data_IF_408723090607
#
_entry.id   IF_408723090607
#
_cell.length_a   1.000
_cell.length_b   1.000
_cell.length_c   1.000
_cell.angle_alpha   90.00
_cell.angle_beta   90.00
_cell.angle_gamma   90.00
#
_symmetry.space_group_name_H-M   'P 1'
#
loop_
_entity.id
_entity.type
_entity.pdbx_description
1 polymer ?
#
# COMPACT_ATOMS: atom_id res chain seq x y z
N UNK A 1 45.41 -29.94 -33.78
CA UNK A 1 44.73 -28.30 -34.59
C UNK A 1 43.65 -29.07 -35.61
N UNK A 2 42.08 -28.49 -35.51
CA UNK A 2 41.08 -28.84 -36.78
C UNK A 2 40.59 -29.41 -35.96
N UNK A 3 39.30 -28.27 -34.91
CA UNK A 3 38.10 -28.43 -34.71
C UNK A 3 36.68 -29.17 -35.15
N UNK A 4 36.08 -29.64 -33.85
CA UNK A 4 35.15 -30.08 -33.96
C UNK A 4 33.59 -29.33 -33.82
N UNK A 5 32.90 -29.50 -34.99
CA UNK A 5 32.02 -28.65 -35.36
C UNK A 5 30.46 -29.18 -35.02
N UNK A 6 30.04 -28.39 -33.82
CA UNK A 6 28.77 -29.15 -33.34
C UNK A 6 27.54 -27.94 -34.14
N UNK A 7 27.07 -28.55 -35.26
CA UNK A 7 25.88 -28.15 -35.96
C UNK A 7 24.83 -27.69 -35.00
N UNK A 8 24.06 -26.51 -34.38
CA UNK A 8 22.80 -26.19 -33.63
C UNK A 8 21.80 -26.19 -35.06
N UNK A 9 20.77 -27.21 -35.07
CA UNK A 9 19.57 -26.98 -35.88
C UNK A 9 18.63 -26.42 -35.40
N UNK A 10 18.25 -25.28 -36.17
CA UNK A 10 17.45 -24.39 -35.21
C UNK A 10 16.16 -24.90 -35.73
N UNK A 11 15.94 -25.40 -34.87
CA UNK A 11 13.91 -25.43 -35.46
C UNK A 11 13.12 -24.10 -35.46
N UNK A 12 12.87 -23.67 -36.36
CA UNK A 12 11.62 -22.53 -37.06
C UNK A 12 10.21 -22.87 -35.91
N UNK A 13 10.41 -22.19 -35.28
CA UNK A 13 8.94 -21.69 -34.19
C UNK A 13 8.09 -21.14 -35.36
N UNK A 14 6.58 -22.02 -35.91
CA UNK A 14 6.18 -21.11 -36.28
C UNK A 14 5.12 -19.47 -35.89
N UNK A 15 5.34 -18.47 -36.53
CA UNK A 15 4.84 -17.32 -36.31
C UNK A 15 3.85 -17.35 -35.76
N UNK A 16 3.51 -17.33 -34.93
CA UNK A 16 1.57 -17.21 -34.37
C UNK A 16 1.48 -15.87 -34.81
N UNK A 17 0.42 -15.85 -36.00
CA UNK A 17 0.39 -14.92 -36.58
C UNK A 17 -1.17 -13.59 -36.02
N UNK A 18 0.08 -12.99 -35.89
CA UNK A 18 -0.68 -11.87 -34.77
C UNK A 18 -1.37 -10.89 -35.73
N UNK A 19 -3.06 -11.44 -35.06
CA UNK A 19 -4.12 -10.72 -35.31
C UNK A 19 -3.81 -8.89 -35.15
N UNK A 20 -3.23 -8.29 -35.92
CA UNK A 20 -3.47 -7.06 -36.13
C UNK A 20 -4.75 -6.20 -36.15
N UNK A 21 -5.03 -5.57 -34.55
CA UNK A 21 -5.71 -5.19 -34.19
C UNK A 21 -5.68 -3.62 -34.76
N UNK A 22 -6.19 -3.43 -35.66
CA UNK A 22 -6.67 -1.76 -36.58
C UNK A 22 -7.11 -1.08 -35.41
N UNK A 23 -5.87 -0.01 -34.79
CA UNK A 23 -6.61 0.75 -33.54
C UNK A 23 -6.66 1.90 -34.64
N UNK A 24 -8.51 1.99 -34.81
CA UNK A 24 -9.14 3.25 -34.75
C UNK A 24 -9.00 3.68 -33.42
N UNK A 25 -8.27 4.92 -33.49
CA UNK A 25 -8.53 5.59 -32.70
C UNK A 25 -9.82 5.60 -31.61
N UNK A 26 -9.65 4.91 -30.49
CA UNK A 26 -10.58 4.71 -29.60
C UNK A 26 -10.73 5.93 -28.86
N UNK A 27 -11.95 7.03 -28.93
CA UNK A 27 -12.37 8.13 -28.35
C UNK A 27 -11.64 7.91 -26.43
N UNK A 28 -11.86 8.87 -25.46
CA UNK A 28 -10.89 8.39 -24.42
C UNK A 28 -11.67 7.63 -23.96
N UNK A 29 -13.64 7.44 -23.80
CA UNK A 29 -14.05 6.84 -22.70
C UNK A 29 -14.17 5.10 -23.43
N UNK A 30 -13.86 5.04 -24.51
CA UNK A 30 -13.84 3.70 -25.25
C UNK A 30 -11.99 3.35 -24.90
N UNK A 31 -11.13 3.72 -24.57
CA UNK A 31 -10.14 3.37 -23.86
C UNK A 31 -9.82 2.54 -22.91
N UNK A 32 -10.35 3.94 -21.80
CA UNK A 32 -10.29 3.46 -20.43
C UNK A 32 -11.64 2.28 -19.95
N UNK A 33 -12.78 2.15 -20.46
CA UNK A 33 -13.63 1.04 -20.45
C UNK A 33 -12.84 -0.28 -20.76
N UNK A 34 -12.43 -0.23 -22.21
CA UNK A 34 -11.48 -1.88 -22.85
C UNK A 34 -10.50 -2.34 -21.86
N UNK A 35 -9.76 -0.80 -21.28
CA UNK A 35 -8.48 -1.67 -20.15
C UNK A 35 -8.87 -1.69 -19.57
N UNK A 36 -9.97 -1.78 -18.67
CA UNK A 36 -10.35 -2.11 -17.52
C UNK A 36 -11.34 -3.45 -17.14
N UNK A 37 -12.12 -2.96 -18.43
CA UNK A 37 -12.85 -4.76 -18.64
C UNK A 37 -11.33 -5.87 -19.05
N UNK A 38 -10.24 -5.57 -19.95
CA UNK A 38 -9.46 -6.38 -19.44
C UNK A 38 -8.69 -6.75 -17.85
N UNK A 39 -8.46 -5.81 -17.77
CA UNK A 39 -7.89 -6.17 -16.11
C UNK A 39 -8.84 -6.69 -15.48
N UNK A 40 -10.01 -6.55 -15.34
CA UNK A 40 -11.18 -7.43 -14.70
C UNK A 40 -10.83 -9.05 -14.92
N UNK A 41 -10.91 -9.24 -16.18
CA UNK A 41 -11.14 -10.73 -16.66
C UNK A 41 -9.19 -11.46 -16.24
N UNK A 42 -8.33 -10.65 -16.32
CA UNK A 42 -6.92 -11.25 -16.64
C UNK A 42 -6.20 -11.70 -15.01
N UNK A 43 -6.72 -10.34 -14.29
CA UNK A 43 -5.80 -9.98 -12.84
C UNK A 43 -6.41 -10.27 -11.80
N UNK A 44 -8.01 -9.99 -11.49
CA UNK A 44 -8.46 -9.96 -10.09
C UNK A 44 -8.93 -11.37 -9.81
N UNK A 45 -8.86 -12.61 -10.77
CA UNK A 45 -8.91 -13.99 -10.19
C UNK A 45 -7.21 -14.48 -9.66
N UNK A 46 -6.27 -13.70 -10.01
CA UNK A 46 -4.78 -13.80 -9.02
C UNK A 46 -4.84 -12.99 -7.57
N UNK A 47 -5.25 -11.58 -8.51
CA UNK A 47 -5.19 -10.89 -7.23
C UNK A 47 -5.87 -11.45 -6.07
N UNK A 48 -7.21 -12.21 -5.79
CA UNK A 48 -8.16 -12.05 -4.67
C UNK A 48 -7.06 -12.52 -3.61
N UNK A 49 -6.57 -14.24 -4.26
CA UNK A 49 -5.86 -15.26 -3.32
C UNK A 49 -4.38 -14.21 -2.50
N UNK A 50 -3.82 -13.55 -3.46
CA UNK A 50 -2.44 -12.64 -2.93
C UNK A 50 -3.17 -11.34 -2.00
N UNK A 51 -4.23 -11.09 -2.35
CA UNK A 51 -5.00 -9.73 -1.27
C UNK A 51 -5.06 -10.25 0.06
N UNK A 52 -5.65 -11.71 -0.58
CA UNK A 52 -6.12 -12.31 1.37
C UNK A 52 -5.40 -12.48 2.11
N UNK A 53 -3.92 -13.13 1.37
CA UNK A 53 -3.00 -13.84 2.05
C UNK A 53 -1.77 -12.55 2.46
N UNK A 54 -1.51 -11.51 1.57
CA UNK A 54 -0.63 -10.77 2.06
C UNK A 54 -1.08 -9.58 2.46
N UNK A 55 -2.13 -8.92 2.06
CA UNK A 55 -2.31 -7.60 2.28
C UNK A 55 -2.24 -6.73 1.13
N UNK A 56 -1.86 -7.20 0.03
CA UNK A 56 -1.38 -6.49 -0.89
C UNK A 56 -1.10 -7.45 -1.91
N UNK A 57 -1.55 -6.90 -3.48
CA UNK A 57 -0.80 -7.25 -4.92
C UNK A 57 -0.38 -6.04 -5.87
N UNK A 58 0.95 -6.57 -6.39
CA UNK A 58 1.37 -5.96 -7.25
C UNK A 58 1.05 -6.40 -8.92
N UNK A 59 0.68 -5.70 -9.65
CA UNK A 59 0.36 -6.13 -10.83
C UNK A 59 1.32 -5.19 -12.19
N UNK A 60 1.90 -5.78 -13.09
CA UNK A 60 2.43 -4.44 -14.44
C UNK A 60 1.74 -4.78 -15.46
N UNK A 61 1.90 -3.82 -16.09
CA UNK A 61 0.76 -3.74 -17.42
C UNK A 61 -0.64 -3.60 -17.22
N UNK A 62 -1.20 -2.88 -15.67
CA UNK A 62 -2.37 -3.28 -15.45
C UNK A 62 -3.46 -2.21 -16.32
N UNK A 63 -3.05 -1.45 -17.33
CA UNK A 63 -4.24 -1.23 -18.71
C UNK A 63 -3.30 -0.97 -19.74
N UNK A 64 -4.17 -0.96 -20.81
CA UNK A 64 -3.58 -0.44 -21.89
C UNK A 64 -2.69 0.60 -21.75
N UNK A 65 -1.21 0.61 -22.46
CA UNK A 65 -0.09 1.45 -22.25
C UNK A 65 -0.64 2.78 -22.73
N UNK A 66 -1.46 2.66 -24.44
CA UNK A 66 -1.81 4.15 -24.64
C UNK A 66 -2.60 4.83 -23.70
N UNK A 67 -3.28 4.23 -22.64
CA UNK A 67 -4.48 4.50 -21.56
C UNK A 67 -3.55 5.54 -20.51
N UNK A 68 -2.41 4.45 -20.33
CA UNK A 68 -1.81 4.97 -19.00
C UNK A 68 -0.68 6.11 -19.86
N UNK A 69 -0.34 6.13 -21.08
CA UNK A 69 0.34 7.45 -21.48
C UNK A 69 -0.93 8.58 -21.57
N UNK A 70 -2.21 8.47 -21.85
CA UNK A 70 -3.09 9.57 -21.90
C UNK A 70 -3.39 10.23 -21.03
N UNK A 71 -3.74 9.12 -19.89
CA UNK A 71 -3.50 9.68 -18.31
C UNK A 71 -2.55 10.55 -17.63
N UNK A 72 -1.33 10.35 -18.04
CA UNK A 72 -0.37 11.14 -17.86
C UNK A 72 0.29 12.44 -18.64
N UNK A 73 -0.24 12.35 -19.67
CA UNK A 73 -0.50 13.54 -20.57
C UNK A 73 -1.64 14.44 -20.43
N UNK A 74 -2.64 13.82 -19.78
CA UNK A 74 -4.00 14.81 -18.76
C UNK A 74 -3.02 15.40 -17.82
N UNK A 75 -2.42 14.30 -16.94
CA UNK A 75 -2.32 14.78 -15.46
C UNK A 75 -1.06 16.25 -15.53
N UNK A 76 0.05 15.89 -16.53
CA UNK A 76 1.09 16.96 -17.11
C UNK A 76 0.60 17.99 -17.51
N UNK A 77 -0.68 18.24 -18.22
CA UNK A 77 -1.49 19.51 -18.75
C UNK A 77 -1.79 20.44 -17.64
N UNK A 78 -2.31 19.54 -15.95
CA UNK A 78 -3.08 20.19 -14.95
C UNK A 78 -2.08 20.42 -13.93
N UNK A 79 -0.88 20.59 -14.38
CA UNK A 79 0.10 20.96 -13.32
C UNK A 79 0.48 21.89 -12.83
N UNK A 80 0.01 22.91 -13.44
CA UNK A 80 -0.17 24.18 -13.00
C UNK A 80 -1.72 24.68 -11.69
N UNK A 81 -2.20 23.37 -11.97
CA UNK A 81 -3.75 23.59 -11.29
C UNK A 81 -3.25 22.92 -10.08
N UNK A 82 -2.13 22.22 -9.76
CA UNK A 82 -2.07 21.26 -8.80
C UNK A 82 -1.87 21.54 -7.38
N UNK A 83 -2.50 21.47 -6.14
CA UNK A 83 -1.92 22.36 -5.16
C UNK A 83 -0.83 21.70 -4.50
N UNK A 84 -0.20 22.17 -3.47
CA UNK A 84 0.75 21.77 -2.07
C UNK A 84 -0.09 20.76 -1.49
N UNK A 85 0.35 19.43 -1.12
CA UNK A 85 0.44 18.44 -0.52
C UNK A 85 0.78 18.65 1.08
N UNK A 86 -0.01 18.52 1.88
CA UNK A 86 0.25 18.87 3.63
C UNK A 86 -0.64 17.62 4.09
N UNK A 87 0.52 17.79 5.01
CA UNK A 87 0.34 16.20 6.22
C UNK A 87 -0.53 17.53 7.69
N UNK A 88 -1.57 16.59 7.97
CA UNK A 88 -2.60 16.81 8.76
C UNK A 88 -2.26 16.59 10.06
N UNK A 89 -2.22 17.48 11.24
CA UNK A 89 -1.59 17.01 12.53
C UNK A 89 -2.42 17.63 13.31
N UNK A 90 -2.84 16.43 14.26
CA UNK A 90 -3.93 16.95 15.44
C UNK A 90 -3.14 16.45 16.21
N UNK A 91 -3.33 17.72 16.59
CA UNK A 91 -2.39 18.26 18.33
C UNK A 91 -3.20 18.11 19.61
N UNK A 92 -3.55 17.51 20.72
CA UNK A 92 -3.94 17.66 21.66
C UNK A 92 -4.42 19.18 22.60
N UNK A 93 -5.12 19.40 22.25
CA UNK A 93 -5.90 20.72 22.61
C UNK A 93 -5.91 22.08 21.91
N UNK A 94 -5.60 21.72 20.56
CA UNK A 94 -5.70 22.48 19.30
C UNK A 94 -6.84 22.04 18.52
N UNK A 95 -7.72 23.32 18.35
CA UNK A 95 -9.33 23.10 17.36
C UNK A 95 -9.02 22.43 16.01
N UNK A 96 -7.38 23.30 15.54
CA UNK A 96 -7.74 23.47 14.03
C UNK A 96 -5.97 22.36 13.93
N UNK A 97 -5.74 21.57 12.83
CA UNK A 97 -4.84 20.32 12.62
C UNK A 97 -3.81 21.28 12.54
N UNK A 98 -2.42 21.28 12.49
CA UNK A 98 -1.79 21.89 11.92
C UNK A 98 -1.53 20.99 10.89
N UNK A 99 -1.15 22.02 9.38
CA UNK A 99 -0.18 21.62 8.35
C UNK A 99 1.04 21.16 7.99
N UNK A 100 1.61 20.04 7.69
CA UNK A 100 2.33 20.14 7.44
C UNK A 100 3.23 20.00 5.83
N UNK A 101 3.36 20.98 5.09
CA UNK A 101 3.48 20.87 3.69
C UNK A 101 4.88 20.04 3.78
N UNK A 102 3.85 19.16 2.28
CA UNK A 102 5.56 18.47 1.94
C UNK A 102 6.03 19.06 0.14
N UNK A 103 7.09 18.88 1.15
CA UNK A 103 8.77 20.01 -0.50
C UNK A 103 7.93 18.86 -1.43
N UNK A 104 8.12 19.88 -3.21
CA UNK A 104 7.53 19.02 -4.34
C UNK A 104 6.55 18.18 -4.52
N UNK A 105 5.63 18.00 -3.93
CA UNK A 105 4.54 17.37 -4.08
C UNK A 105 3.11 17.97 -4.44
N UNK A 106 2.26 18.33 -5.47
CA UNK A 106 1.46 18.29 -5.39
C UNK A 106 0.41 17.64 -6.06
N UNK A 107 -0.86 18.06 -5.32
CA UNK A 107 -2.08 16.74 -6.25
C UNK A 107 -3.21 17.89 -6.02
N UNK A 108 -4.10 16.56 -6.38
CA UNK A 108 -5.40 17.28 -6.88
C UNK A 108 -6.55 16.49 -6.85
N UNK A 109 -7.67 16.43 -6.47
CA UNK A 109 -8.80 15.38 -6.43
C UNK A 109 -9.37 15.33 -7.36
N UNK A 110 -9.26 14.30 -8.25
CA UNK A 110 -10.07 13.95 -9.50
C UNK A 110 -11.24 14.07 -10.03
N UNK A 111 -12.18 14.65 -8.72
CA UNK A 111 -13.27 14.46 -9.09
C UNK A 111 -13.35 16.34 -9.38
N UNK A 112 -12.31 17.10 -9.44
CA UNK A 112 -12.70 18.34 -9.77
C UNK A 112 -11.79 18.83 -11.12
N UNK A 113 -11.63 17.72 -11.56
CA UNK A 113 -10.94 17.52 -12.92
C UNK A 113 -12.05 18.32 -14.19
N UNK A 114 -11.60 19.28 -15.01
CA UNK A 114 -12.20 19.65 -15.96
C UNK A 114 -12.63 18.65 -16.99
N UNK A 115 -13.95 19.21 -16.90
CA UNK A 115 -14.61 18.23 -18.47
C UNK A 115 -13.64 17.80 -19.49
N UNK A 116 -12.92 18.70 -19.86
CA UNK A 116 -11.42 18.16 -21.30
C UNK A 116 -10.93 17.72 -21.08
N UNK A 117 -10.64 16.70 -19.90
CA UNK A 117 -9.54 16.06 -19.52
C UNK A 117 -10.44 14.45 -19.72
N UNK A 118 -10.58 14.30 -20.68
CA UNK A 118 -11.84 12.75 -20.95
C UNK A 118 -11.28 11.44 -20.22
N UNK A 119 -10.17 11.15 -20.33
CA UNK A 119 -9.54 10.24 -19.64
C UNK A 119 -9.33 9.96 -18.23
N UNK A 120 -9.03 11.00 -17.37
CA UNK A 120 -9.27 11.61 -16.14
C UNK A 120 -10.49 10.85 -15.87
N UNK A 121 -11.29 11.84 -16.38
CA UNK A 121 -12.75 11.65 -15.68
C UNK A 121 -13.51 10.64 -15.89
N UNK A 122 -13.66 9.74 -16.98
CA UNK A 122 -14.08 8.39 -17.37
C UNK A 122 -13.36 7.59 -15.96
N UNK A 123 -11.63 7.75 -15.93
CA UNK A 123 -11.11 6.98 -14.95
C UNK A 123 -11.82 7.32 -13.40
N UNK A 124 -12.12 8.21 -13.34
CA UNK A 124 -13.38 8.57 -11.99
C UNK A 124 -14.61 7.99 -12.41
N UNK A 125 -14.71 8.05 -13.03
CA UNK A 125 -16.68 7.77 -13.05
C UNK A 125 -16.55 5.86 -13.36
N UNK A 126 -15.42 5.59 -13.55
CA UNK A 126 -15.62 4.45 -14.19
C UNK A 126 -16.00 3.10 -12.63
N UNK A 127 -16.44 2.52 -12.22
CA UNK A 127 -16.59 1.10 -10.94
C UNK A 127 -16.37 0.29 -11.51
N UNK A 128 -15.07 -0.15 -12.39
CA UNK A 128 -15.23 -1.39 -13.23
C UNK A 128 -13.82 -2.44 -11.60
N UNK A 129 -12.86 -1.72 -11.20
CA UNK A 129 -12.08 -1.76 -10.38
C UNK A 129 -13.09 -2.11 -8.56
N UNK A 130 -13.76 -1.21 -9.12
CA UNK A 130 -14.74 -1.43 -7.71
C UNK A 130 -15.76 -2.53 -6.95
N UNK A 131 -16.54 -2.71 -8.62
CA UNK A 131 -17.53 -3.67 -8.49
C UNK A 131 -16.76 -5.20 -8.93
N UNK A 132 -15.48 -5.37 -9.37
CA UNK A 132 -14.91 -6.82 -9.56
C UNK A 132 -14.17 -7.03 -8.01
N UNK A 133 -13.64 -6.04 -7.69
CA UNK A 133 -13.22 -6.66 -6.08
C UNK A 133 -14.30 -6.64 -5.22
N UNK A 134 -15.41 -6.15 -5.56
CA UNK A 134 -16.85 -6.68 -4.76
C UNK A 134 -17.08 -8.14 -4.71
N UNK A 135 -16.79 -8.40 -6.32
CA UNK A 135 -17.42 -9.41 -6.30
C UNK A 135 -16.16 -11.08 -6.07
N UNK A 136 -15.50 -10.37 -6.11
CA UNK A 136 -14.17 -11.26 -5.79
C UNK A 136 -13.95 -11.83 -3.92
N UNK A 137 -14.32 -10.23 -3.60
CA UNK A 137 -14.33 -10.58 -1.93
C UNK A 137 -15.24 -10.39 -1.69
N UNK A 138 -16.56 -10.71 -1.58
CA UNK A 138 -17.87 -10.78 -1.21
C UNK A 138 -18.20 -9.43 0.21
N UNK A 139 -17.58 -9.75 0.78
CA UNK A 139 -16.99 -9.32 2.42
C UNK A 139 -16.51 -8.04 2.27
N UNK A 140 -16.06 -7.58 1.26
CA UNK A 140 -15.19 -5.84 1.30
C UNK A 140 -16.69 -5.21 1.33
N UNK A 141 -17.93 -4.73 0.79
CA UNK A 141 -19.00 -4.26 0.74
C UNK A 141 -18.49 -2.61 -0.24
N UNK A 142 -17.59 -2.43 -0.97
CA UNK A 142 -16.78 -1.32 -1.23
C UNK A 142 -18.23 -0.49 -2.08
N UNK A 143 -18.45 0.87 -1.38
CA UNK A 143 -19.53 1.53 -2.06
C UNK A 143 -19.00 2.55 -2.89
N UNK A 144 -17.72 3.14 -2.51
CA UNK A 144 -17.85 4.48 -3.59
C UNK A 144 -16.24 4.50 -3.33
N UNK A 145 -15.95 5.47 -4.17
CA UNK A 145 -14.02 5.65 -4.14
C UNK A 145 -14.50 7.22 -4.42
N UNK A 146 -12.73 7.40 -4.00
CA UNK A 146 -12.23 9.16 -4.25
C UNK A 146 -10.97 8.72 -4.86
N UNK A 147 -10.63 9.26 -6.00
CA UNK A 147 -8.90 9.31 -6.49
C UNK A 147 -8.46 10.29 -6.52
N UNK A 148 -7.19 10.50 -6.23
CA UNK A 148 -6.48 11.85 -6.34
C UNK A 148 -5.15 11.55 -7.29
N UNK A 149 -4.71 12.67 -7.86
CA UNK A 149 -3.92 12.86 -8.58
C UNK A 149 -2.85 13.31 -7.67
N UNK A 150 -1.44 12.69 -7.97
CA UNK A 150 -0.15 13.21 -7.42
C UNK A 150 0.99 13.32 -7.90
N UNK A 151 1.52 14.33 -7.83
CA UNK A 151 2.60 15.02 -9.04
C UNK A 151 3.34 15.18 -7.80
N UNK A 152 4.46 14.47 -8.03
CA UNK A 152 6.18 14.68 -7.28
C UNK A 152 7.19 15.15 -8.35
N UNK A 153 7.81 16.76 -8.34
CA UNK A 153 8.82 17.13 -8.87
C UNK A 153 10.32 16.36 -8.87
N UNK A 154 10.59 15.60 -7.61
CA UNK A 154 11.59 15.15 -7.42
C UNK A 154 12.13 16.23 -6.16
N UNK A 155 13.73 16.05 -6.50
CA UNK A 155 14.34 16.49 -5.38
C UNK A 155 13.95 16.22 -3.71
N UNK A 156 13.65 15.07 -3.64
CA UNK A 156 13.63 14.11 -2.48
C UNK A 156 12.19 14.08 -1.86
N UNK A 157 11.83 14.78 -2.61
CA UNK A 157 10.03 14.64 -2.16
C UNK A 157 9.66 13.13 -1.49
N UNK A 158 8.79 13.04 -0.53
CA UNK A 158 8.60 11.55 0.08
C UNK A 158 7.31 11.46 0.75
N UNK A 159 7.01 10.51 1.67
CA UNK A 159 6.21 10.49 2.45
C UNK A 159 6.64 9.37 3.91
N UNK A 160 5.79 9.44 5.30
CA UNK A 160 6.87 9.12 5.89
C UNK A 160 5.65 7.90 6.42
N UNK A 161 6.07 6.97 7.12
CA UNK A 161 5.31 5.99 7.28
C UNK A 161 3.98 6.24 8.03
N UNK A 162 2.80 5.56 7.61
CA UNK A 162 1.64 5.67 7.87
C UNK A 162 0.67 4.27 7.29
N UNK A 163 -0.41 4.21 7.80
CA UNK A 163 -1.70 3.77 7.19
C UNK A 163 -2.61 4.58 6.62
N UNK A 164 -2.89 4.34 5.48
CA UNK A 164 -4.30 5.04 4.95
C UNK A 164 -5.26 5.54 5.35
N UNK A 165 -5.63 4.81 6.32
CA UNK A 165 -7.20 4.99 7.58
C UNK A 165 -6.84 5.00 8.62
N UNK A 166 -7.44 5.77 9.50
CA UNK A 166 -7.43 6.46 10.49
C UNK A 166 -8.05 5.47 11.92
N UNK A 167 -9.07 4.09 10.66
CA UNK A 167 -9.91 3.16 11.42
C UNK A 167 -10.89 3.20 11.18
N UNK A 168 -12.10 4.53 11.65
CA UNK A 168 -13.19 5.12 11.46
C UNK A 168 -13.58 5.91 10.23
N UNK A 169 -12.46 5.92 9.42
CA UNK A 169 -12.96 6.96 8.13
C UNK A 169 -13.32 6.15 6.52
N UNK A 170 -13.68 4.86 6.99
CA UNK A 170 -14.44 3.59 5.84
C UNK A 170 -13.54 3.51 4.83
N UNK A 171 -12.30 4.04 4.85
CA UNK A 171 -11.02 3.48 3.55
C UNK A 171 -10.86 2.32 3.64
N UNK A 172 -10.81 1.19 2.80
CA UNK A 172 -10.62 -0.23 3.03
C UNK A 172 -9.70 -0.94 2.12
N UNK A 173 -9.69 -0.17 0.88
CA UNK A 173 -8.34 -0.82 -0.47
C UNK A 173 -8.10 0.49 -0.47
N UNK A 174 -6.52 0.85 -0.63
CA UNK A 174 -5.92 1.65 -1.64
C UNK A 174 -5.53 0.88 -2.91
N UNK A 175 -5.38 1.32 -4.07
CA UNK A 175 -5.08 1.65 -5.49
C UNK A 175 -3.84 2.10 -6.04
N UNK A 176 -3.09 2.02 -6.22
CA UNK A 176 -1.95 3.23 -6.83
C UNK A 176 -1.44 2.63 -8.16
N UNK A 177 -2.33 3.09 -8.87
CA UNK A 177 -1.38 3.48 -10.50
C UNK A 177 -0.29 4.57 -10.82
N UNK A 178 0.83 3.51 -11.17
CA UNK A 178 2.14 4.29 -11.20
C UNK A 178 2.53 4.29 -13.29
N UNK A 179 2.82 5.87 -13.37
CA UNK A 179 3.24 6.37 -14.44
C UNK A 179 4.21 7.14 -14.99
N UNK A 180 5.16 6.36 -14.44
CA UNK A 180 6.45 6.58 -14.92
C UNK A 180 7.19 5.97 -15.76
N UNK A 181 7.43 6.24 -17.28
CA UNK A 181 7.94 5.22 -18.36
C UNK A 181 9.27 5.63 -17.91
N UNK A 182 9.61 6.37 -17.55
CA UNK A 182 11.66 6.87 -17.95
C UNK A 182 12.23 6.46 -16.19
N UNK A 183 10.89 5.83 -15.69
CA UNK A 183 11.78 4.94 -14.33
C UNK A 183 13.15 4.13 -13.76
N UNK A 184 14.12 4.40 -13.54
CA UNK A 184 15.05 3.20 -13.43
C UNK A 184 15.33 3.27 -12.05
N UNK A 185 15.86 2.28 -11.81
CA UNK A 185 16.61 1.99 -10.32
C UNK A 185 17.95 3.07 -9.79
N UNK A 186 17.40 3.54 -9.15
CA UNK A 186 18.16 4.74 -8.42
C UNK A 186 17.28 6.39 -8.36
N UNK A 187 16.41 6.37 -9.38
CA UNK A 187 15.68 7.17 -9.21
C UNK A 187 14.65 7.67 -7.95
N UNK A 188 14.76 6.74 -7.23
CA UNK A 188 13.81 6.63 -5.94
C UNK A 188 12.32 6.63 -6.02
N UNK A 189 11.53 7.26 -4.92
CA UNK A 189 9.98 7.20 -5.25
C UNK A 189 9.29 6.08 -4.93
N UNK A 190 9.73 4.94 -4.47
CA UNK A 190 9.45 3.12 -4.48
C UNK A 190 8.56 3.65 -3.16
N UNK A 191 7.36 2.89 -3.53
CA UNK A 191 6.26 2.49 -2.41
C UNK A 191 7.52 0.82 -1.80
N UNK A 192 7.13 1.28 -0.11
CA UNK A 192 7.91 0.36 0.77
C UNK A 192 6.52 0.22 1.67
N UNK A 193 6.19 -1.30 1.22
CA UNK A 193 4.94 -1.84 2.03
C UNK A 193 5.49 -2.84 3.26
N UNK A 194 4.97 -2.50 4.80
CA UNK A 194 5.55 -2.90 5.91
C UNK A 194 4.45 -4.43 6.40
N UNK A 195 4.53 -5.63 5.53
CA UNK A 195 3.31 -6.84 5.75
C UNK A 195 3.45 -7.07 7.38
N UNK A 196 3.67 -6.47 8.31
CA UNK A 196 3.72 -6.89 9.94
C UNK A 196 3.13 -8.62 10.59
N UNK A 197 3.67 -9.13 10.62
CA UNK A 197 4.94 -9.46 11.24
C UNK A 197 6.39 -9.28 10.03
N UNK A 198 5.88 -9.81 8.62
CA UNK A 198 6.69 -10.04 8.26
C UNK A 198 7.63 -9.10 7.40
N UNK A 199 8.91 -9.33 6.57
CA UNK A 199 9.92 -8.71 5.81
C UNK A 199 9.09 -7.23 5.26
N UNK A 200 9.36 -6.59 5.20
CA UNK A 200 9.06 -4.71 4.49
C UNK A 200 9.50 -5.62 2.71
N UNK A 201 8.41 -5.22 1.48
CA UNK A 201 8.31 -5.31 0.18
C UNK A 201 8.35 -3.69 -0.39
N UNK A 202 9.80 -3.61 -1.20
CA UNK A 202 10.16 -2.51 -1.84
C UNK A 202 9.18 -2.47 -3.82
N UNK A 203 8.58 -1.98 -3.76
CA UNK A 203 8.27 -1.63 -5.13
C UNK A 203 8.11 -0.39 -6.12
N UNK A 204 8.71 -0.40 -6.61
CA UNK A 204 9.41 0.39 -7.93
C UNK A 204 8.27 0.82 -8.26
N UNK A 205 8.13 2.59 -8.55
CA UNK A 205 6.94 3.29 -9.40
C UNK A 205 6.48 3.01 -10.79
N UNK A 206 7.38 1.75 -11.12
CA UNK A 206 7.59 1.97 -12.82
C UNK A 206 5.97 2.03 -13.81
N UNK A 207 6.38 2.53 -14.51
CA UNK A 207 5.24 2.79 -15.80
C UNK A 207 4.08 1.57 -15.43
N UNK A 208 2.48 1.60 -15.52
CA UNK A 208 1.44 0.95 -15.51
C UNK A 208 1.73 -0.15 -14.23
N UNK A 209 1.73 0.27 -13.36
CA UNK A 209 1.91 -0.66 -12.14
C UNK A 209 0.86 -0.43 -11.63
N UNK A 210 0.20 -1.47 -11.30
CA UNK A 210 -1.13 -1.04 -10.31
C UNK A 210 -0.79 -1.96 -9.17
N UNK A 211 -0.38 -1.24 -8.01
CA UNK A 211 -0.82 -1.71 -6.26
C UNK A 211 -1.53 -1.61 -5.61
N UNK A 212 -2.59 -2.54 -5.33
CA UNK A 212 -3.26 -2.73 -4.47
C UNK A 212 -3.23 -3.30 -2.80
N UNK A 213 -3.49 -2.30 -1.85
CA UNK A 213 -3.06 -3.08 -0.33
C UNK A 213 -4.29 -2.67 0.54
N UNK A 214 -4.39 -3.32 1.54
CA UNK A 214 -5.43 -2.69 2.74
C UNK A 214 -5.43 -1.52 3.13
N UNK A 215 -5.88 -0.19 3.03
CA UNK A 215 -6.02 1.07 3.51
C UNK A 215 -5.73 1.13 5.47
N UNK A 216 -6.10 -0.15 6.06
CA UNK A 216 -6.19 0.19 7.15
C UNK A 216 -4.92 -1.23 8.12
N UNK A 217 -4.65 -1.94 7.72
CA UNK A 217 -3.74 -2.99 7.75
C UNK A 217 -2.12 -2.42 7.43
N UNK A 218 -2.34 -2.00 6.34
CA UNK A 218 -0.82 -2.07 5.54
C UNK A 218 -0.33 -0.61 5.75
N UNK A 219 0.97 -0.73 6.63
CA UNK A 219 2.53 -0.14 6.80
C UNK A 219 2.89 0.10 6.13
N UNK A 220 3.05 1.47 5.34
CA UNK A 220 3.74 1.45 4.37
C UNK A 220 4.10 3.08 4.23
N UNK A 221 5.15 3.96 3.53
CA UNK A 221 6.02 5.24 3.46
C UNK A 221 6.41 4.82 1.71
N UNK A 222 6.51 6.45 1.33
CA UNK A 222 7.33 6.40 -0.11
C UNK A 222 8.66 6.50 0.17
N UNK A 223 9.63 6.58 -0.40
CA UNK A 223 10.85 6.63 -0.18
C UNK A 223 11.47 8.20 -1.23
N UNK A 224 12.42 8.34 -0.72
CA UNK A 224 12.56 9.98 -1.26
C UNK A 224 12.32 9.38 -3.10
N UNK A 225 12.02 10.47 -3.77
CA UNK A 225 11.97 10.29 -4.99
C UNK A 225 13.21 11.38 -5.79
N UNK A 226 14.18 11.50 -6.83
CA UNK A 226 14.88 12.39 -6.88
C UNK A 226 14.66 13.00 -8.77
N UNK A 227 13.66 12.30 -9.16
CA UNK A 227 13.15 12.62 -10.54
C UNK A 227 11.47 12.51 -10.57
N UNK A 228 10.99 13.48 -11.28
CA UNK A 228 9.51 13.24 -11.44
C UNK A 228 8.52 12.17 -11.35
N UNK A 229 7.49 12.11 -10.15
CA UNK A 229 6.65 10.57 -10.23
C UNK A 229 5.20 10.94 -10.16
N UNK A 230 4.84 10.37 -10.66
CA UNK A 230 3.19 10.54 -11.30
C UNK A 230 2.41 9.35 -10.72
N UNK A 231 1.40 9.51 -10.17
CA UNK A 231 0.56 8.20 -9.62
C UNK A 231 -0.62 9.01 -9.27
N UNK A 232 -1.49 8.05 -10.27
CA UNK A 232 -3.53 8.15 -9.08
C UNK A 232 -3.60 7.17 -8.19
N UNK A 233 -3.84 7.86 -7.42
CA UNK A 233 -4.31 7.04 -5.74
C UNK A 233 -5.86 6.75 -5.90
N UNK A 234 -6.39 5.47 -5.55
CA UNK A 234 -7.64 5.57 -5.63
C UNK A 234 -7.88 4.92 -3.90
N UNK A 235 -8.58 5.61 -3.14
CA UNK A 235 -9.15 4.97 -1.67
C UNK A 235 -10.98 4.32 -1.98
N UNK A 236 -10.73 3.05 -1.61
CA UNK A 236 -12.43 2.35 -1.72
C UNK A 236 -12.50 2.42 -0.36
N UNK A 237 -14.39 3.05 -0.43
CA UNK A 237 -14.52 3.05 1.03
C UNK A 237 -16.08 2.39 0.92
N UNK A 238 -15.79 1.69 2.72
CA UNK A 238 -17.15 0.61 3.01
C UNK A 238 -18.68 1.17 2.98
N UNK A 239 -19.68 0.76 3.11
CA UNK A 239 -20.68 0.51 3.53
C UNK A 239 -20.62 0.96 4.93
N UNK A 240 -21.11 1.65 5.57
CA UNK A 240 -21.45 0.91 7.28
C UNK A 240 -21.80 -0.26 7.40
N UNK A 241 -21.04 -1.26 7.49
CA UNK A 241 -22.02 -2.30 7.98
C UNK A 241 -20.79 -3.55 8.87
N UNK A 242 -20.92 -3.90 9.86
CA UNK A 242 -20.02 -3.89 10.76
C UNK A 242 -20.09 -5.69 10.79
N UNK A 243 -19.69 -6.57 9.65
CA UNK A 243 -19.82 -7.88 9.65
C UNK A 243 -18.18 -8.46 10.05
N UNK A 244 -17.41 -8.37 11.20
CA UNK A 244 -16.40 -9.31 11.73
C UNK A 244 -16.60 -10.60 11.22
N UNK A 245 -15.30 -11.39 10.37
CA UNK A 245 -15.48 -12.34 9.79
C UNK A 245 -14.07 -13.08 10.94
N UNK A 246 -15.02 -14.24 10.95
CA UNK A 246 -14.16 -15.35 12.01
C UNK A 246 -12.97 -15.45 11.19
N UNK A 247 -11.53 -15.48 12.19
CA UNK A 247 -10.04 -15.43 11.21
C UNK A 247 -9.77 -17.64 11.71
N UNK A 248 -9.39 -17.97 10.52
CA UNK A 248 -9.27 -19.43 10.60
C UNK A 248 -8.05 -19.43 11.85
N UNK A 249 -8.55 -20.53 12.70
CA UNK A 249 -7.03 -20.49 13.93
C UNK A 249 -6.42 -21.87 13.55
N UNK A 250 -5.16 -21.85 13.82
CA UNK A 250 -4.22 -22.61 13.28
C UNK A 250 -3.81 -23.21 14.68
N UNK A 251 -3.32 -24.42 14.79
CA UNK A 251 -2.91 -24.87 16.13
C UNK A 251 -1.22 -23.82 16.53
N UNK A 252 -1.71 -23.75 17.63
CA UNK A 252 -0.43 -22.93 18.15
C UNK A 252 0.40 -23.83 18.73
N UNK A 253 2.19 -23.35 18.37
CA UNK A 253 3.13 -24.26 19.00
C UNK A 253 3.06 -23.71 20.41
N UNK A 254 3.04 -22.66 21.11
CA UNK A 254 2.97 -21.97 22.46
C UNK A 254 2.26 -21.09 22.58
N UNK A 255 2.70 -20.72 23.96
CA UNK A 255 2.19 -19.56 24.11
C UNK A 255 2.19 -18.39 23.33
N UNK A 256 3.37 -17.49 23.22
CA UNK A 256 4.04 -16.60 22.35
C UNK A 256 3.05 -17.04 20.88
N UNK A 257 3.50 -17.81 20.51
CA UNK A 257 2.20 -18.09 19.05
C UNK A 257 0.50 -17.85 19.13
N UNK A 258 0.20 -18.44 19.85
CA UNK A 258 -1.67 -17.55 20.65
C UNK A 258 -1.30 -16.49 20.45
N UNK A 259 -0.51 -15.95 21.12
CA UNK A 259 -0.32 -14.56 21.95
C UNK A 259 -0.61 -13.48 19.71
N UNK A 260 0.83 -13.73 19.35
CA UNK A 260 1.48 -13.24 18.36
C UNK A 260 -0.39 -13.60 17.45
N UNK A 261 -1.24 -14.89 17.00
CA UNK A 261 -1.91 -15.06 16.26
C UNK A 261 -3.28 -14.25 16.56
N UNK A 262 -3.69 -14.07 18.00
CA UNK A 262 -4.59 -13.25 18.81
C UNK A 262 -4.49 -11.39 18.36
N UNK A 263 -3.01 -10.95 18.29
CA UNK A 263 -2.62 -9.97 18.17
C UNK A 263 -2.98 -9.68 16.45
N UNK A 264 -2.63 -10.26 15.47
CA UNK A 264 -2.44 -10.43 14.34
C UNK A 264 -3.83 -9.99 13.53
N UNK A 265 -5.01 -10.58 14.32
CA UNK A 265 -6.71 -10.16 14.13
C UNK A 265 -6.93 -8.85 14.86
N UNK A 266 -6.18 -8.31 16.33
CA UNK A 266 -6.21 -7.56 16.64
C UNK A 266 -6.62 -5.81 16.31
N UNK A 267 -7.12 -4.83 16.36
CA UNK A 267 -6.92 -3.55 16.29
C UNK A 267 -5.88 -2.99 16.62
N UNK A 268 -5.19 -3.45 17.85
CA UNK A 268 -3.86 -3.63 18.47
C UNK A 268 -2.31 -3.70 17.84
N UNK A 269 -2.76 -4.38 16.12
CA UNK A 269 -1.74 -4.40 15.50
C UNK A 269 -1.50 -3.55 15.07
N UNK A 270 -1.85 -2.79 14.65
CA UNK A 270 -1.09 -1.02 14.29
C UNK A 270 -0.29 -0.68 14.61
N UNK A 271 -0.73 -0.98 16.17
CA UNK A 271 0.08 -0.19 17.21
C UNK A 271 1.19 -0.74 17.84
N UNK A 272 1.32 -2.11 17.03
CA UNK A 272 2.27 -2.99 17.46
C UNK A 272 3.28 -2.93 15.83
N UNK A 273 2.60 -2.78 15.31
CA UNK A 273 3.53 -2.32 13.79
C UNK A 273 4.21 -0.80 14.15
N UNK A 274 3.69 -0.04 14.74
CA UNK A 274 4.03 1.13 15.02
C UNK A 274 5.52 1.55 16.02
N UNK A 275 5.23 0.79 17.18
CA UNK A 275 6.46 0.14 18.43
C UNK A 275 7.52 -0.80 17.20
N UNK A 276 7.20 -1.92 16.37
CA UNK A 276 8.37 -2.79 16.23
C UNK A 276 9.17 -1.56 15.04
N UNK A 277 8.95 -0.96 14.49
CA UNK A 277 9.14 0.15 13.32
C UNK A 277 9.43 1.56 14.10
N UNK A 278 9.37 1.59 15.29
CA UNK A 278 9.52 3.18 15.73
C UNK A 278 11.18 4.05 15.10
N UNK A 279 12.11 2.73 14.79
CA UNK A 279 13.02 3.90 14.76
C UNK A 279 13.10 4.09 13.30
N UNK A 280 12.63 3.38 12.27
CA UNK A 280 12.01 3.46 10.99
C UNK A 280 11.06 4.22 10.50
N UNK A 281 10.06 4.09 11.52
CA UNK A 281 8.87 5.55 11.27
C UNK A 281 9.25 6.89 11.66
N UNK A 282 10.03 6.95 12.67
CA UNK A 282 11.22 8.43 13.61
C UNK A 282 11.73 9.05 12.21
N UNK A 283 13.13 7.99 11.65
CA UNK A 283 13.63 8.64 10.66
C UNK A 283 12.40 8.93 9.13
N UNK A 284 11.79 8.33 8.67
CA UNK A 284 10.76 8.79 7.47
C UNK A 284 10.02 10.29 7.68
N UNK A 285 9.84 10.27 9.18
CA UNK A 285 8.85 11.50 9.53
C UNK A 285 10.30 12.78 9.87
N UNK A 286 11.36 12.42 9.62
CA UNK A 286 12.38 13.54 9.99
C UNK A 286 12.64 13.28 8.11
N UNK A 287 12.97 12.62 7.13
CA UNK A 287 12.70 12.64 5.86
C UNK A 287 12.01 13.51 5.00
N UNK A 288 10.61 13.39 5.61
CA UNK A 288 9.29 13.75 5.04
C UNK A 288 9.28 15.47 5.50
N UNK A 289 9.93 16.23 6.47
CA UNK A 289 9.10 17.44 6.97
C UNK A 289 10.09 18.53 7.33
N UNK A 290 9.85 19.30 6.84
CA UNK A 290 10.85 20.35 7.50
C UNK A 290 10.68 20.38 9.16
N UNK A 291 12.27 20.92 10.04
CA UNK A 291 12.19 21.13 11.20
C UNK A 291 11.33 22.51 11.52
N UNK A 292 9.94 22.26 11.38
CA UNK A 292 9.47 23.73 12.30
C UNK A 292 8.60 23.49 13.10
N UNK A 293 8.39 23.82 14.12
CA UNK A 293 7.59 23.91 15.25
C UNK A 293 6.18 23.10 15.12
N UNK A 294 5.83 23.34 13.99
CA UNK A 294 4.19 22.18 14.18
C UNK A 294 5.29 20.88 14.25
N UNK A 295 6.20 20.81 12.95
CA UNK A 295 6.73 19.33 13.31
C UNK A 295 7.56 18.69 14.44
N UNK A 296 7.73 19.42 15.19
CA UNK A 296 8.40 19.19 16.68
C UNK A 296 7.07 18.87 17.26
N UNK A 297 6.12 19.42 17.46
CA UNK A 297 4.62 18.87 17.78
C UNK A 297 4.76 17.80 17.29
N UNK A 298 4.29 17.36 15.88
CA UNK A 298 4.02 16.01 15.44
C UNK A 298 5.18 14.95 16.23
N UNK A 299 6.72 15.51 16.29
CA UNK A 299 7.75 14.39 16.80
C UNK A 299 7.01 14.24 18.18
N UNK A 300 6.69 15.19 18.96
CA UNK A 300 6.62 15.30 20.31
C UNK A 300 5.37 14.07 20.69
N UNK A 301 3.98 14.13 19.69
CA UNK A 301 3.04 13.23 19.61
C UNK A 301 3.53 11.87 19.07
N UNK A 302 4.37 11.71 18.51
CA UNK A 302 4.70 10.63 17.90
C UNK A 302 5.37 9.70 19.51
N UNK A 303 6.63 10.47 19.82
CA UNK A 303 7.36 9.96 21.44
C UNK A 303 5.79 9.80 22.72
N UNK A 304 4.99 10.05 22.46
CA UNK A 304 4.28 10.52 23.77
C UNK A 304 3.13 8.78 22.90
N UNK A 305 3.20 8.85 22.03
CA UNK A 305 2.26 7.77 21.65
C UNK A 305 3.22 6.30 21.52
N UNK A 306 4.33 5.96 21.72
CA UNK A 306 4.91 5.11 21.17
C UNK A 306 5.32 4.94 22.75
N UNK A 307 5.54 5.40 23.76
CA UNK A 307 5.26 5.19 25.17
C UNK A 307 4.20 4.87 25.53
N UNK A 308 3.37 5.05 25.41
CA UNK A 308 1.38 4.70 26.02
C UNK A 308 1.72 3.15 25.54
N UNK A 309 1.62 2.86 23.83
CA UNK A 309 2.47 1.77 23.19
C UNK A 309 3.06 0.61 23.58
N UNK A 310 3.93 0.94 24.33
CA UNK A 310 5.03 0.47 24.92
C UNK A 310 4.22 -0.05 26.22
N UNK A 311 3.89 0.69 26.93
CA UNK A 311 3.13 0.65 28.57
C UNK A 311 2.28 -0.34 28.26
N UNK A 312 1.05 -0.33 27.24
CA UNK A 312 0.45 -1.34 26.89
C UNK A 312 0.71 -2.50 26.13
N UNK A 313 1.76 -2.49 25.54
CA UNK A 313 2.56 -3.87 25.31
C UNK A 313 3.06 -4.52 26.27
N UNK A 314 3.81 -3.90 27.53
CA UNK A 314 3.90 -4.42 28.82
C UNK A 314 2.89 -5.21 29.97
N UNK A 315 1.69 -4.63 29.78
CA UNK A 315 0.32 -4.86 30.51
C UNK A 315 -0.05 -6.52 29.45
N UNK A 316 -0.08 -6.16 28.19
CA UNK A 316 -0.45 -7.10 27.27
C UNK A 316 0.57 -8.44 27.81
N UNK A 317 1.76 -8.64 27.86
CA UNK A 317 2.56 -9.95 28.08
C UNK A 317 2.56 -9.99 29.74
N UNK A 318 2.63 -9.44 30.52
CA UNK A 318 1.86 -9.16 31.79
C UNK A 318 0.98 -10.51 32.23
N UNK A 319 -0.42 -10.35 31.22
CA UNK A 319 -1.64 -10.85 30.74
C UNK A 319 -1.61 -12.33 30.45
N UNK A 320 -0.79 -12.30 29.43
CA UNK A 320 -0.57 -13.45 28.49
C UNK A 320 0.64 -14.53 29.15
N UNK A 321 1.53 -13.99 30.02
CA UNK A 321 2.80 -14.69 30.78
C UNK A 321 2.05 -15.32 32.12
N UNK A 322 0.75 -14.97 32.75
CA UNK A 322 0.01 -15.49 33.87
C UNK A 322 -0.75 -16.75 33.31
N UNK A 323 -1.25 -17.32 31.76
CA UNK A 323 -1.23 -17.75 31.57
C UNK A 323 -1.29 -19.05 31.83
N UNK A 324 -1.98 -20.21 32.32
CA UNK A 324 -1.67 -21.80 32.87
C UNK A 324 -0.85 -22.46 31.87
N UNK A 325 -0.77 -22.10 30.53
CA UNK A 325 0.11 -22.82 29.31
C UNK A 325 0.80 -21.91 28.87
N UNK A 326 1.48 -20.94 29.40
CA UNK A 326 2.61 -19.75 29.21
C UNK A 326 3.69 -20.62 29.82
N UNK A 327 4.74 -21.49 29.00
CA UNK A 327 6.22 -21.29 29.99
C UNK A 327 6.24 -19.75 30.40
N UNK A 328 7.07 -19.89 31.79
CA UNK A 328 7.19 -18.69 32.55
C UNK A 328 9.24 -18.11 32.35
N UNK A 329 9.40 -19.40 31.84
CA UNK A 329 10.76 -19.29 31.56
C UNK A 329 11.19 -18.86 30.11
N UNK A 330 10.16 -19.33 28.79
CA UNK A 330 10.40 -18.84 27.66
C UNK A 330 9.55 -17.60 27.20
N UNK A 331 8.61 -16.81 28.05
CA UNK A 331 7.52 -16.15 27.69
C UNK A 331 8.36 -14.59 28.02
N UNK A 332 8.29 -13.86 27.14
CA UNK A 332 9.05 -12.38 27.18
C UNK A 332 8.02 -11.95 28.06
N UNK A 333 9.20 -11.22 29.05
CA UNK A 333 8.81 -10.14 29.91
C UNK A 333 8.66 -8.49 29.62
N UNK A 334 9.87 -8.27 28.48
CA UNK A 334 10.11 -7.16 28.55
C UNK A 334 9.67 -7.12 26.90
N UNK A 335 9.40 -5.58 26.23
CA UNK A 335 8.96 -5.29 25.00
C UNK A 335 10.28 -5.67 23.96
N UNK A 336 11.48 -5.22 24.60
CA UNK A 336 12.33 -5.60 23.71
C UNK A 336 12.64 -7.63 23.59
N UNK A 337 12.78 -8.15 24.46
CA UNK A 337 12.24 -9.37 24.34
C UNK A 337 11.50 -10.27 23.19
N UNK A 338 10.21 -9.52 23.93
CA UNK A 338 9.14 -9.76 22.79
C UNK A 338 9.58 -9.10 21.31
N UNK A 339 9.88 -8.11 20.61
CA UNK A 339 10.32 -7.58 19.42
C UNK A 339 11.47 -8.29 19.00
N UNK A 340 12.22 -8.79 19.82
CA UNK A 340 13.27 -9.66 19.07
C UNK A 340 12.81 -11.38 18.67
N UNK A 341 12.00 -11.65 19.41
CA UNK A 341 11.09 -12.84 19.44
C UNK A 341 10.65 -13.05 18.08
N UNK A 342 9.63 -11.93 18.05
CA UNK A 342 8.88 -11.30 17.28
C UNK A 342 9.85 -11.88 15.46
N UNK A 343 10.58 -10.74 15.86
CA UNK A 343 12.04 -10.32 14.34
C UNK A 343 12.22 -11.97 14.40
N UNK A 344 12.72 -12.89 15.06
CA UNK A 344 13.08 -14.09 14.75
C UNK A 344 12.41 -15.03 13.97
N UNK A 345 11.32 -15.19 14.55
CA UNK A 345 10.09 -15.61 14.54
C UNK A 345 9.63 -15.29 13.10
N UNK A 346 9.48 -14.05 12.56
CA UNK A 346 8.36 -13.90 11.69
C UNK A 346 9.33 -13.29 10.46
N UNK A 347 10.48 -12.73 10.36
CA UNK A 347 11.25 -12.21 9.57
C UNK A 347 11.52 -12.72 8.35
N UNK A 348 11.42 -14.15 8.49
CA UNK A 348 11.13 -14.76 6.87
C UNK A 348 9.79 -15.27 7.40
N UNK A 349 9.48 -15.35 6.20
CA UNK A 349 8.18 -16.04 5.37
C UNK A 349 8.73 -17.61 5.44
N UNK A 350 8.47 -18.26 6.21
CA UNK A 350 8.38 -19.96 6.05
C UNK A 350 6.42 -19.84 6.35
N UNK A 351 5.99 -21.15 5.55
CA UNK A 351 4.73 -21.76 5.58
C UNK A 351 4.25 -22.02 6.69
N UNK A 352 5.33 -22.29 7.77
CA UNK A 352 5.15 -22.95 8.98
C UNK A 352 4.06 -21.77 9.89
N UNK A 353 5.18 -20.66 9.56
CA UNK A 353 4.80 -18.63 10.41
C UNK A 353 3.44 -17.63 9.38
N UNK A 354 3.27 -18.83 9.06
CA UNK A 354 1.88 -17.49 8.29
C UNK A 354 0.71 -17.26 8.82
N UNK A 355 0.75 -16.36 9.66
CA UNK A 355 -0.45 -15.92 10.58
C UNK A 355 -1.29 -15.25 9.76
N UNK A 356 -2.75 -15.64 9.69
CA UNK A 356 -3.96 -15.33 9.13
C UNK A 356 -4.01 -14.05 9.49
N UNK A 357 -3.87 -12.85 8.45
CA UNK A 357 -4.21 -11.41 8.63
C UNK A 357 -5.60 -10.86 8.26
N UNK A 358 -6.34 -10.78 8.78
CA UNK A 358 -7.50 -10.32 7.90
C UNK A 358 -7.26 -8.53 7.30
N UNK A 359 -6.92 -8.83 5.68
CA UNK A 359 -6.31 -7.73 5.09
C UNK A 359 -7.41 -6.69 5.24
N UNK A 360 -8.68 -6.50 5.13
CA UNK A 360 -9.91 -5.66 5.18
C UNK A 360 -11.02 -5.52 6.17
N UNK A 361 -10.30 -6.21 7.80
CA UNK A 361 -11.53 -5.77 9.02
C UNK A 361 -10.88 -5.37 9.95
#
# INVERSE_FOLDING_TARGET
MITAGVGWTCRRVKAVRSVAFTTASLRGKDLVDAGLASWARDILPRARATLLQNGYVVMNNAVDPALARALKAEIESLRSELYANSTHVYVSGKKDPLLLEKDHIQEMELLTVPPSHEHLKQWFDNSTIRKNLNAAIPTLHASHHMIKIQFNEGDGGCFPMHFDSYGDDGKCVTAILYLNEDWVHGHGGELELYPFPYAPVTIAPVFNRLVLFSSTQMLHRVLPATHPRYCLTTWLYKSPQTARATAPSRPADDAFDRMVQQLAVSPFRRHMAKLYYANEWKQSLVASHKPTHAFQAYLDSYHQDIAIIEAATLKMLSTFGKAKDADTTTFPTTTKAFLDRLQRNYQHQSPRNLLFIPWWQ
#
